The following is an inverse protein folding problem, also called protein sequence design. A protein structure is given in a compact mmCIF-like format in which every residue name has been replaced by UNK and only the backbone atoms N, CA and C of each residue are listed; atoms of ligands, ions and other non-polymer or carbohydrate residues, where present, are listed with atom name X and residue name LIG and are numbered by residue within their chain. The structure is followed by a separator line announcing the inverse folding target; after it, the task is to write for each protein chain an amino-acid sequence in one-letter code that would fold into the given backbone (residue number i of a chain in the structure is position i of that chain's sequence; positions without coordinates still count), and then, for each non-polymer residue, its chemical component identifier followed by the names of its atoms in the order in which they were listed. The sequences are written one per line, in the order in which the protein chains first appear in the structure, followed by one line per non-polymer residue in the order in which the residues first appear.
data_IF_675544722357
#
_entry.id   IF_675544722357
#
_cell.length_a   1.000
_cell.length_b   1.000
_cell.length_c   1.000
_cell.angle_alpha   90.00
_cell.angle_beta   90.00
_cell.angle_gamma   90.00
#
_symmetry.space_group_name_H-M   'P 1'
#
loop_
_entity.id
_entity.type
_entity.pdbx_description
1 polymer ?
#
# COMPACT_ATOMS: atom_id res chain seq x y z
N UNK A 1 -30.11 -1.94 6.33
CA UNK A 1 -29.01 -1.57 6.23
C UNK A 1 -28.97 -2.74 4.91
N UNK A 2 -28.14 -2.16 3.73
CA UNK A 2 -27.96 -2.46 2.58
C UNK A 2 -27.19 -3.62 2.52
N UNK A 3 -26.93 -4.85 2.61
CA UNK A 3 -25.97 -6.02 2.33
C UNK A 3 -25.56 -5.93 1.11
N UNK A 4 -26.20 -5.30 0.14
CA UNK A 4 -25.88 -4.91 -1.37
C UNK A 4 -24.36 -4.63 -1.78
N UNK A 5 -24.54 -3.70 -0.56
CA UNK A 5 -23.69 -2.42 -0.54
C UNK A 5 -22.04 -3.01 0.49
N UNK A 6 -21.28 -4.10 0.57
CA UNK A 6 -20.88 -4.17 1.66
C UNK A 6 -19.41 -3.43 2.21
N UNK A 7 -19.20 -3.01 0.80
CA UNK A 7 -17.96 -1.71 0.93
C UNK A 7 -18.16 -0.55 1.90
N UNK A 8 -19.41 -0.16 1.78
CA UNK A 8 -20.04 1.15 2.38
C UNK A 8 -20.36 1.17 3.88
N UNK A 9 -20.42 -0.42 4.24
CA UNK A 9 -21.12 -0.25 5.76
C UNK A 9 -20.57 0.22 6.46
N UNK A 10 -19.08 0.74 6.47
CA UNK A 10 -18.72 1.12 7.60
C UNK A 10 -19.07 3.06 7.90
N UNK A 11 -19.55 3.64 7.00
CA UNK A 11 -20.74 4.63 7.03
C UNK A 11 -21.71 4.07 7.61
N UNK A 12 -22.25 3.30 7.83
CA UNK A 12 -23.38 3.03 8.84
C UNK A 12 -23.31 3.16 9.88
N UNK A 13 -21.87 2.82 10.92
CA UNK A 13 -21.54 3.14 11.99
C UNK A 13 -21.23 4.39 12.10
N UNK A 14 -21.65 5.48 11.31
CA UNK A 14 -21.12 6.97 11.72
C UNK A 14 -21.85 7.02 12.93
N UNK A 15 -21.56 7.82 14.59
CA UNK A 15 -22.46 8.53 15.65
C UNK A 15 -22.81 6.84 16.20
N UNK A 16 -22.73 6.15 15.79
CA UNK A 16 -22.85 4.40 16.58
C UNK A 16 -22.09 4.28 17.71
N UNK A 17 -20.94 4.51 17.07
CA UNK A 17 -19.71 3.38 17.19
C UNK A 17 -18.86 4.91 18.28
N UNK A 18 -18.51 4.73 19.47
CA UNK A 18 -17.41 5.85 19.86
C UNK A 18 -16.36 6.50 18.51
N UNK A 19 -16.11 7.76 19.13
CA UNK A 19 -15.73 8.52 18.02
C UNK A 19 -14.07 7.98 17.23
N UNK A 20 -13.18 7.27 18.40
CA UNK A 20 -12.01 7.11 18.20
C UNK A 20 -11.67 5.68 17.97
N UNK A 21 -13.01 4.85 17.80
CA UNK A 21 -13.05 3.56 17.44
C UNK A 21 -13.48 3.79 16.01
N UNK A 22 -14.67 4.81 14.89
CA UNK A 22 -14.79 4.93 14.37
C UNK A 22 -13.49 5.71 13.11
N UNK A 23 -12.83 6.69 13.94
CA UNK A 23 -11.18 6.94 13.35
C UNK A 23 -11.07 5.74 12.86
N UNK A 24 -10.61 5.21 13.65
CA UNK A 24 -9.16 4.28 13.69
C UNK A 24 -10.38 3.06 12.66
N UNK A 25 -11.27 2.73 12.66
CA UNK A 25 -11.77 1.80 11.67
C UNK A 25 -11.76 2.45 10.11
N UNK A 26 -12.25 3.92 10.28
CA UNK A 26 -11.87 4.88 8.17
C UNK A 26 -11.18 5.32 7.62
N UNK A 27 -9.75 5.14 9.29
CA UNK A 27 -8.10 5.22 8.91
C UNK A 27 -7.73 3.87 8.02
N UNK A 28 -7.86 2.30 9.05
CA UNK A 28 -7.92 1.00 8.42
C UNK A 28 -8.51 1.01 6.85
N UNK A 29 -9.59 1.42 6.83
CA UNK A 29 -10.73 1.29 5.68
C UNK A 29 -9.16 2.32 4.58
N UNK A 30 -9.18 3.65 4.81
CA UNK A 30 -8.74 4.37 3.93
C UNK A 30 -7.19 3.63 3.60
N UNK A 31 -6.33 3.30 4.27
CA UNK A 31 -4.94 2.20 4.55
C UNK A 31 -5.90 1.39 3.84
N UNK A 32 -6.10 0.41 3.64
CA UNK A 32 -6.66 -1.20 2.63
C UNK A 32 -6.63 -0.17 1.29
N UNK A 33 -7.80 0.74 0.96
CA UNK A 33 -7.88 1.31 -0.69
C UNK A 33 -6.60 1.80 -0.93
N UNK A 34 -5.81 2.48 -0.63
CA UNK A 34 -4.81 2.99 -0.89
C UNK A 34 -3.76 1.63 -1.14
N UNK A 35 -3.78 0.56 -0.69
CA UNK A 35 -3.13 -0.65 -0.30
C UNK A 35 -3.25 -1.18 -2.38
N UNK A 36 -4.37 -1.21 -2.35
CA UNK A 36 -5.81 -1.45 -3.57
C UNK A 36 -5.03 -0.82 -5.10
N UNK A 37 -5.00 0.09 -4.25
CA UNK A 37 -4.75 1.36 -5.75
C UNK A 37 -2.59 1.25 -6.22
N UNK A 38 -1.88 0.67 -5.40
CA UNK A 38 -0.69 0.65 -5.06
C UNK A 38 -0.33 -0.69 -5.54
N UNK A 39 -0.64 -1.56 -5.11
CA UNK A 39 -0.91 -3.28 -5.92
C UNK A 39 -0.71 -3.39 -7.41
N UNK A 40 -1.21 -3.35 -8.20
CA UNK A 40 -0.98 -3.60 -9.77
C UNK A 40 0.17 -3.04 -10.21
N UNK A 41 0.75 -1.47 -9.65
CA UNK A 41 1.89 -1.21 -9.80
C UNK A 41 2.71 -1.93 -9.59
N UNK A 42 2.71 -2.49 -8.41
CA UNK A 42 3.85 -3.20 -7.59
C UNK A 42 3.50 -5.08 -8.33
N UNK A 43 2.37 -5.53 -9.17
CA UNK A 43 2.43 -6.99 -9.63
C UNK A 43 2.80 -6.66 -11.09
N UNK A 44 2.56 -5.25 -11.54
CA UNK A 44 3.15 -5.07 -13.16
C UNK A 44 4.67 -5.19 -13.32
N UNK A 45 5.25 -4.87 -11.78
CA UNK A 45 6.71 -4.29 -11.78
C UNK A 45 7.52 -5.64 -11.88
N UNK A 46 7.03 -6.82 -10.89
CA UNK A 46 7.37 -7.95 -10.74
C UNK A 46 7.29 -8.75 -12.01
N UNK A 47 6.15 -8.66 -12.88
CA UNK A 47 5.84 -9.52 -13.99
C UNK A 47 6.73 -9.06 -15.22
N UNK A 48 7.27 -7.89 -15.44
CA UNK A 48 7.77 -7.19 -16.12
C UNK A 48 9.49 -7.70 -15.88
N UNK A 49 9.89 -8.06 -15.05
CA UNK A 49 10.89 -7.84 -14.14
C UNK A 49 11.44 -9.68 -14.65
N UNK A 50 10.20 -10.72 -13.92
CA UNK A 50 10.13 -11.94 -14.48
C UNK A 50 10.34 -12.28 -16.68
N UNK A 51 9.83 -11.37 -17.21
CA UNK A 51 9.85 -11.60 -18.28
C UNK A 51 11.02 -10.83 -19.16
N UNK A 52 11.45 -9.86 -18.36
CA UNK A 52 12.95 -9.73 -18.65
C UNK A 52 14.30 -10.15 -17.80
N UNK A 53 13.73 -11.27 -17.71
CA UNK A 53 14.81 -12.80 -16.69
C UNK A 53 15.77 -11.37 -15.63
N UNK A 54 15.47 -10.94 -15.21
CA UNK A 54 16.16 -9.97 -13.83
C UNK A 54 16.66 -11.40 -13.04
N UNK A 55 17.77 -10.95 -12.33
CA UNK A 55 17.91 -12.05 -11.34
C UNK A 55 16.79 -12.11 -10.49
N UNK A 56 16.57 -13.44 -9.53
CA UNK A 56 15.72 -14.05 -9.03
C UNK A 56 15.88 -12.89 -7.43
N UNK A 57 17.38 -12.69 -6.81
CA UNK A 57 17.92 -12.01 -6.17
C UNK A 57 17.33 -10.45 -5.99
N UNK A 58 17.29 -9.91 -6.77
CA UNK A 58 16.37 -8.44 -7.19
C UNK A 58 15.35 -8.58 -7.00
N UNK A 59 14.46 -9.65 -7.65
CA UNK A 59 12.69 -9.70 -8.02
C UNK A 59 12.81 -9.80 -5.74
N UNK A 60 13.05 -10.84 -5.44
CA UNK A 60 12.95 -11.25 -4.18
C UNK A 60 13.23 -10.17 -3.32
N UNK A 61 14.28 -9.37 -2.94
CA UNK A 61 14.95 -8.27 -2.44
C UNK A 61 13.76 -7.23 -2.76
N UNK A 62 13.15 -6.44 -3.69
CA UNK A 62 11.72 -5.69 -4.48
C UNK A 62 11.06 -6.43 -4.33
N UNK A 63 10.24 -7.31 -3.71
CA UNK A 63 8.89 -7.36 -3.00
C UNK A 63 9.27 -8.05 -1.55
N UNK A 64 10.45 -8.39 -0.85
CA UNK A 64 10.35 -8.29 0.62
C UNK A 64 10.19 -6.70 0.86
N UNK A 65 11.53 -6.06 0.28
CA UNK A 65 11.41 -4.31 0.68
C UNK A 65 9.88 -3.64 0.13
N UNK A 66 9.17 -3.85 -0.55
CA UNK A 66 7.87 -3.68 -0.90
C UNK A 66 6.63 -4.06 0.17
N UNK A 67 6.83 -5.35 0.64
CA UNK A 67 5.50 -5.76 1.50
C UNK A 67 6.17 -5.15 2.99
N UNK A 68 7.46 -5.27 2.74
CA UNK A 68 8.00 -4.59 4.31
C UNK A 68 7.51 -2.87 4.49
N UNK A 69 7.83 -2.04 3.36
CA UNK A 69 7.63 -0.41 3.19
C UNK A 69 5.64 -0.69 3.23
N UNK A 70 4.73 -1.45 2.90
CA UNK A 70 3.33 -1.17 2.86
C UNK A 70 2.93 -1.73 4.70
N UNK A 71 3.84 -2.83 5.12
CA UNK A 71 3.29 -2.97 6.32
C UNK A 71 3.28 -2.04 7.21
N UNK A 72 4.38 -1.20 7.16
CA UNK A 72 4.92 -0.06 8.47
C UNK A 72 4.43 1.07 7.69
N UNK A 73 3.57 1.10 6.36
CA UNK A 73 3.13 2.13 5.73
C UNK A 73 1.35 1.88 6.66
N UNK A 74 0.59 0.63 6.48
CA UNK A 74 -0.48 0.73 6.75
C UNK A 74 -0.25 0.80 8.62
N UNK A 75 0.62 0.05 9.18
CA UNK A 75 1.04 0.25 10.82
C UNK A 75 1.36 1.81 11.05
N UNK A 76 1.72 2.79 10.19
CA UNK A 76 1.98 4.17 10.42
C UNK A 76 0.52 4.69 10.12
N UNK A 77 0.03 4.25 9.36
CA UNK A 77 -2.02 5.02 9.00
C UNK A 77 -2.65 4.77 9.89
N UNK A 78 -2.52 3.70 10.20
CA UNK A 78 -3.83 2.97 11.99
C UNK A 78 -3.22 3.39 12.97
N UNK A 79 -1.91 3.51 13.25
CA UNK A 79 -1.72 4.25 14.57
C UNK A 79 -1.73 5.38 14.82
N UNK A 80 -1.54 6.56 13.64
CA UNK A 80 -0.57 7.27 13.95
C UNK A 80 -1.71 8.86 14.15
N UNK A 81 -1.96 9.37 15.10
CA UNK A 81 -2.87 10.48 15.28
C UNK A 81 -2.55 11.86 15.29
N UNK A 82 -1.29 12.22 15.07
CA UNK A 82 -0.26 13.07 15.20
C UNK A 82 0.17 13.96 13.91
N UNK A 83 -0.16 15.12 12.91
CA UNK A 83 -0.10 15.71 11.78
C UNK A 83 1.63 15.54 11.58
N UNK A 84 2.82 15.39 12.54
CA UNK A 84 4.02 15.63 12.45
C UNK A 84 4.36 13.82 11.69
N UNK A 85 4.11 13.24 12.64
CA UNK A 85 3.77 11.63 12.11
C UNK A 85 3.04 11.60 11.07
N UNK A 86 2.29 11.93 10.12
CA UNK A 86 1.78 12.34 9.07
C UNK A 86 2.22 12.38 8.01
N UNK A 87 3.84 13.34 8.08
CA UNK A 87 4.59 13.49 7.16
C UNK A 87 5.65 11.92 6.78
N UNK A 88 5.76 11.05 8.25
CA UNK A 88 6.38 10.02 8.11
C UNK A 88 5.64 8.88 7.14
N UNK A 89 4.67 8.76 6.98
CA UNK A 89 3.29 7.99 6.23
C UNK A 89 3.64 8.50 4.99
N UNK A 90 3.90 9.41 4.26
CA UNK A 90 4.26 10.53 3.02
C UNK A 90 5.73 9.59 2.71
N UNK A 91 6.61 9.60 3.42
CA UNK A 91 7.97 9.83 3.02
C UNK A 91 7.69 7.92 3.09
N UNK A 92 7.17 7.02 3.55
CA UNK A 92 6.98 5.84 3.44
C UNK A 92 6.10 5.22 2.54
N UNK A 93 5.02 6.44 1.84
CA UNK A 93 4.63 5.92 0.74
C UNK A 93 5.50 6.13 -0.31
N UNK A 94 5.96 7.33 -0.42
CA UNK A 94 6.74 7.91 -1.45
C UNK A 94 8.21 6.74 -2.10
N UNK A 95 8.56 6.08 -0.90
CA UNK A 95 9.62 4.78 -0.95
C UNK A 95 9.44 3.54 -1.53
N UNK A 96 7.74 3.09 -0.80
CA UNK A 96 6.53 2.11 -1.17
C UNK A 96 6.32 1.60 -2.91
N UNK A 97 6.52 3.27 -3.27
CA UNK A 97 5.93 3.35 -5.02
C UNK A 97 7.09 3.30 -5.66
N UNK A 98 8.28 3.99 -5.19
CA UNK A 98 10.29 3.55 -5.95
C UNK A 98 10.28 2.51 -6.10
N UNK A 99 10.14 1.46 -5.20
CA UNK A 99 10.47 0.18 -5.31
C UNK A 99 10.25 -0.70 -6.95
N UNK A 100 8.49 -0.68 -7.30
CA UNK A 100 8.02 -0.91 -7.65
C UNK A 100 8.60 -0.02 -9.54
N UNK A 101 8.72 1.14 -9.45
CA UNK A 101 9.09 2.22 -10.41
C UNK A 101 10.66 2.04 -10.98
N UNK A 102 11.11 1.66 -9.84
CA UNK A 102 13.03 1.52 -10.29
C UNK A 102 12.92 0.18 -10.34
N UNK A 103 12.35 -0.80 -10.46
CA UNK A 103 12.21 -2.42 -10.60
C UNK A 103 11.94 -2.57 -12.38
N UNK A 104 10.30 -1.96 -12.68
CA UNK A 104 10.27 -1.36 -14.21
C UNK A 104 11.75 -0.63 -14.93
N UNK A 105 12.29 0.33 -14.06
CA UNK A 105 13.32 1.03 -15.03
C UNK A 105 13.85 -0.07 -15.02
N UNK A 106 14.75 -0.78 -14.35
CA UNK A 106 15.71 -2.26 -13.95
C UNK A 106 15.05 -2.93 -15.51
N UNK A 107 13.72 -3.43 -15.24
CA UNK A 107 13.44 -4.55 -16.78
C UNK A 107 13.24 -3.81 -17.53
N UNK A 108 13.13 -2.59 -18.22
CA UNK A 108 13.50 -2.08 -19.26
C UNK A 108 14.52 -1.81 -20.04
N UNK A 109 15.66 -1.09 -19.16
CA UNK A 109 17.04 -1.83 -19.54
C UNK A 109 17.54 -2.77 -19.72
N UNK A 110 17.23 -3.77 -19.09
CA UNK A 110 17.25 -5.30 -19.37
C UNK A 110 17.11 -5.49 -21.21
N UNK A 111 18.25 -5.58 -21.86
CA UNK A 111 18.26 -6.49 -22.90
C UNK A 111 18.26 -7.78 -23.67
N UNK A 112 17.03 -8.19 -23.70
CA UNK A 112 16.13 -9.43 -23.68
C UNK A 112 16.82 -9.94 -25.09
#
# INVERSE_FOLDING_TARGET
MSIAQPRNNLETWKGKLPNALWAQLSRARGAHLNSMEVFPLFAAAILAGNISKLPSKDLNNAALSFLGARTLYMTLYTTISHDVLAFARTGVYAWSIGIPLVLLWKAGKQQV
#
